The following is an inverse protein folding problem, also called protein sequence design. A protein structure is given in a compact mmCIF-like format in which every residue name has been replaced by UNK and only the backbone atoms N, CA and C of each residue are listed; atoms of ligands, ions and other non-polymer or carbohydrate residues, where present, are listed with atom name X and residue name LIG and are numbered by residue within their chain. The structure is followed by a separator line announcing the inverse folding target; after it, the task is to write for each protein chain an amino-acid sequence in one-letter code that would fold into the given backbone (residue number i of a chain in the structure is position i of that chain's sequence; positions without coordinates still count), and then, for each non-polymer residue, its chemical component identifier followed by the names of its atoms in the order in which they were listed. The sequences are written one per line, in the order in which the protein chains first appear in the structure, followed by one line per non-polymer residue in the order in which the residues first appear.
data_IF_136475279785
#
_entry.id   IF_136475279785
#
_cell.length_a   1.000
_cell.length_b   1.000
_cell.length_c   1.000
_cell.angle_alpha   90.00
_cell.angle_beta   90.00
_cell.angle_gamma   90.00
#
_symmetry.space_group_name_H-M   'P 1'
#
loop_
_entity.id
_entity.type
_entity.pdbx_description
1 polymer ?
#
# COMPACT_ATOMS: atom_id res chain seq x y z
N UNK A 1 1.73 -8.82 3.18
CA UNK A 1 1.71 -8.07 1.77
C UNK A 1 2.39 -6.80 1.66
N UNK A 2 2.94 -6.26 0.79
CA UNK A 2 4.05 -5.16 0.47
C UNK A 2 4.08 -4.83 -0.68
N UNK A 3 3.37 -3.51 -0.92
CA UNK A 3 3.01 -2.47 -2.17
C UNK A 3 4.20 -1.45 -2.48
N UNK A 4 3.68 -0.77 -3.56
CA UNK A 4 4.48 0.03 -3.95
C UNK A 4 5.91 0.66 -4.19
N UNK A 5 6.85 -0.32 -4.39
CA UNK A 5 8.07 -0.12 -4.38
C UNK A 5 8.49 -0.41 -5.90
N UNK A 6 9.41 0.68 -5.84
CA UNK A 6 9.52 0.77 -7.43
C UNK A 6 11.25 0.98 -7.79
N UNK A 7 11.88 0.37 -9.27
CA UNK A 7 13.54 0.47 -9.12
C UNK A 7 13.89 1.60 -10.52
N UNK A 8 12.54 1.77 -11.16
CA UNK A 8 12.67 2.93 -12.22
C UNK A 8 12.65 4.16 -11.70
N UNK A 9 13.16 4.69 -12.76
CA UNK A 9 13.91 6.82 -12.33
C UNK A 9 12.84 7.26 -13.37
N UNK A 10 11.58 6.40 -13.68
CA UNK A 10 10.83 7.33 -14.98
C UNK A 10 9.48 7.66 -14.02
N UNK A 11 9.44 9.14 -14.15
CA UNK A 11 8.31 9.96 -13.29
C UNK A 11 8.59 10.18 -12.18
N UNK A 12 8.82 9.16 -11.43
CA UNK A 12 9.10 9.13 -9.99
C UNK A 12 9.71 8.64 -9.19
N UNK A 13 10.90 8.91 -8.20
CA UNK A 13 12.38 8.19 -7.67
C UNK A 13 12.16 6.71 -7.44
N UNK A 14 12.80 6.17 -7.13
CA UNK A 14 12.80 4.77 -7.11
C UNK A 14 12.16 4.86 -5.35
N UNK A 15 11.49 3.71 -5.31
CA UNK A 15 11.12 3.75 -4.10
C UNK A 15 10.67 2.46 -3.19
N UNK A 16 10.44 2.43 -1.51
CA UNK A 16 10.87 1.19 -0.81
C UNK A 16 9.33 1.12 -0.66
N UNK A 17 8.95 -0.63 -0.82
CA UNK A 17 7.60 -0.93 -0.81
C UNK A 17 7.04 -1.05 0.82
N UNK A 18 6.12 -0.75 1.21
CA UNK A 18 5.30 -0.36 2.56
C UNK A 18 4.36 -1.41 3.14
N UNK A 19 4.07 -2.22 3.85
CA UNK A 19 3.76 -3.31 4.34
C UNK A 19 1.99 -2.72 4.33
N UNK A 20 0.72 -3.52 3.70
CA UNK A 20 -0.87 -3.14 3.67
C UNK A 20 -1.54 -4.22 3.78
N UNK A 21 -0.44 -5.73 3.97
CA UNK A 21 -1.27 -6.19 4.94
C UNK A 21 -0.62 -7.60 5.80
N UNK A 22 -0.74 -7.30 7.10
CA UNK A 22 -0.26 -8.19 8.09
C UNK A 22 -0.60 -9.80 8.78
N UNK A 23 0.34 -10.72 9.08
CA UNK A 23 -0.57 -11.81 9.74
C UNK A 23 -0.85 -12.59 9.10
N UNK A 24 -0.89 -12.81 7.19
CA UNK A 24 -1.90 -13.95 6.74
C UNK A 24 -1.17 -15.17 6.85
N UNK A 25 -2.25 -16.28 7.09
CA UNK A 25 -1.89 -17.53 7.16
C UNK A 25 -1.02 -18.01 6.66
N UNK A 26 -0.74 -19.55 6.63
CA UNK A 26 -0.03 -20.27 5.85
C UNK A 26 -0.65 -21.13 5.20
N UNK A 27 -1.74 -21.37 4.22
CA UNK A 27 -2.48 -22.34 3.72
C UNK A 27 -1.91 -23.21 2.63
N UNK A 28 -0.93 -24.10 2.30
CA UNK A 28 -0.58 -24.92 0.90
C UNK A 28 -1.54 -25.75 0.03
N UNK A 29 -1.38 -25.76 -0.55
CA UNK A 29 -0.90 -25.74 -2.33
C UNK A 29 -1.07 -24.16 -2.77
N UNK A 30 -2.15 -23.33 -2.24
CA UNK A 30 -2.60 -22.40 -3.04
C UNK A 30 -2.95 -20.47 -2.39
N UNK A 31 -2.64 -20.60 -1.21
CA UNK A 31 -2.18 -19.80 -0.16
C UNK A 31 -3.64 -18.89 -1.18
N UNK A 32 -5.14 -19.42 -1.09
CA UNK A 32 -6.35 -18.60 -1.21
C UNK A 32 -6.40 -16.86 -0.57
N UNK A 33 -6.13 -17.28 1.02
CA UNK A 33 -6.07 -15.73 1.55
C UNK A 33 -5.22 -14.66 0.63
N UNK A 34 -4.29 -15.14 0.70
CA UNK A 34 -2.98 -14.11 0.30
C UNK A 34 -3.01 -13.70 -1.28
N UNK A 35 -3.50 -14.54 -2.02
CA UNK A 35 -4.18 -14.76 -3.28
C UNK A 35 -5.33 -13.67 -3.74
N UNK A 36 -6.46 -13.87 -2.74
CA UNK A 36 -7.93 -12.52 -2.81
C UNK A 36 -7.34 -11.27 -2.12
N UNK A 37 -6.39 -10.95 -1.51
CA UNK A 37 -5.26 -10.14 -1.31
C UNK A 37 -4.81 -9.38 -2.22
N UNK A 38 -3.91 -9.79 -2.66
CA UNK A 38 -3.35 -9.18 -3.99
C UNK A 38 -4.20 -9.55 -5.00
N UNK A 39 -5.04 -10.00 -5.37
CA UNK A 39 -6.18 -9.68 -6.25
C UNK A 39 -7.12 -8.37 -6.74
N UNK A 40 -7.36 -8.29 -5.04
CA UNK A 40 -8.47 -7.13 -4.37
C UNK A 40 -7.30 -5.56 -4.48
N UNK A 41 -6.01 -5.70 -4.22
CA UNK A 41 -5.47 -4.17 -4.74
C UNK A 41 -5.32 -3.80 -5.85
N UNK A 42 -5.01 -5.35 -6.91
CA UNK A 42 -5.05 -4.85 -8.26
C UNK A 42 -6.38 -4.57 -8.85
N UNK A 43 -7.02 -5.26 -8.33
CA UNK A 43 -8.27 -4.07 -9.15
C UNK A 43 -9.32 -3.10 -8.23
N UNK A 44 -8.96 -2.53 -7.39
CA UNK A 44 -8.72 -1.48 -6.83
C UNK A 44 -8.32 -0.25 -7.24
N UNK A 45 -6.63 -0.83 -7.93
CA UNK A 45 -5.68 -0.15 -8.66
C UNK A 45 -6.67 -0.03 -10.20
N UNK A 46 -6.84 -1.34 -10.66
CA UNK A 46 -7.12 -0.81 -12.34
C UNK A 46 -8.60 -0.16 -12.15
N UNK A 47 -9.29 0.24 -11.35
CA UNK A 47 -10.33 0.97 -11.51
C UNK A 47 -10.13 2.15 -11.17
N UNK A 48 -9.12 2.58 -10.49
CA UNK A 48 -9.25 4.03 -9.96
C UNK A 48 -7.39 4.80 -10.34
N UNK A 49 -6.58 3.80 -10.76
CA UNK A 49 -5.48 4.03 -11.56
C UNK A 49 -5.39 5.17 -12.57
N UNK A 50 -4.86 6.05 -12.76
CA UNK A 50 -4.76 7.26 -14.50
C UNK A 50 -3.72 6.47 -15.13
N UNK A 51 -4.14 6.51 -16.57
CA UNK A 51 -2.72 6.22 -17.33
C UNK A 51 -1.45 6.41 -17.02
N UNK A 52 -0.46 5.70 -17.10
CA UNK A 52 1.02 5.73 -16.68
C UNK A 52 1.44 5.68 -15.32
N UNK A 53 0.22 6.17 -14.64
CA UNK A 53 0.43 5.72 -12.72
C UNK A 53 1.09 4.24 -12.30
N UNK A 54 1.88 4.47 -11.64
CA UNK A 54 1.92 2.63 -11.17
C UNK A 54 1.53 2.87 -9.69
N UNK A 55 1.51 1.76 -8.89
CA UNK A 55 1.04 1.41 -7.65
C UNK A 55 1.39 2.38 -6.61
N UNK A 56 2.68 2.82 -6.70
CA UNK A 56 3.06 3.98 -5.86
C UNK A 56 2.50 5.63 -6.13
N UNK A 57 2.70 5.54 -7.34
CA UNK A 57 1.98 7.07 -7.81
C UNK A 57 0.63 7.47 -7.84
N UNK A 58 0.02 5.90 -8.25
CA UNK A 58 -1.75 6.08 -7.68
C UNK A 58 -1.72 6.46 -5.97
N UNK A 59 -1.34 5.50 -4.71
CA UNK A 59 -1.10 5.62 -4.00
C UNK A 59 -0.58 7.32 -3.22
N UNK A 60 -0.02 7.80 -3.74
CA UNK A 60 0.97 8.81 -3.47
C UNK A 60 -0.26 10.31 -3.87
N UNK A 61 -1.43 9.86 -4.98
CA UNK A 61 -1.81 10.92 -5.30
C UNK A 61 -3.22 10.85 -4.06
N UNK A 62 -4.01 9.62 -4.21
CA UNK A 62 -4.80 9.40 -3.31
C UNK A 62 -5.01 9.61 -1.96
N UNK A 63 -3.84 9.12 -1.62
CA UNK A 63 -3.03 8.88 0.49
C UNK A 63 -3.53 7.58 0.51
N UNK A 64 -2.57 7.11 1.19
CA UNK A 64 -2.86 5.79 2.33
C UNK A 64 -4.24 5.85 2.92
N UNK A 65 -4.90 6.79 3.29
CA UNK A 65 -5.96 6.21 3.83
C UNK A 65 -7.30 6.22 2.88
N UNK A 66 -7.51 6.61 1.49
CA UNK A 66 -8.29 6.28 0.48
C UNK A 66 -7.35 5.10 -0.15
N UNK A 67 -6.38 4.37 -0.25
CA UNK A 67 -6.02 3.32 -0.45
C UNK A 67 -6.64 1.93 0.90
N UNK A 68 -6.64 2.25 1.24
CA UNK A 68 -7.39 1.14 2.74
C UNK A 68 -9.03 1.31 2.35
N UNK A 69 -9.40 2.36 2.54
CA UNK A 69 -11.05 2.53 2.09
C UNK A 69 -11.25 2.01 0.59
N UNK A 70 -10.51 2.02 -0.49
CA UNK A 70 -10.79 1.34 -1.58
C UNK A 70 -10.42 0.27 -2.33
N UNK A 71 -9.21 -0.61 -0.85
CA UNK A 71 -9.35 -1.91 -1.13
C UNK A 71 -9.80 -2.82 0.02
N UNK A 72 -10.70 -1.92 0.94
CA UNK A 72 -11.09 -2.32 2.22
C UNK A 72 -10.38 -3.27 3.05
N UNK A 73 -9.10 -3.19 2.50
CA UNK A 73 -7.73 -3.70 3.90
C UNK A 73 -8.44 -2.98 4.87
N UNK A 74 -8.11 -3.79 6.34
CA UNK A 74 -8.02 -3.53 7.92
C UNK A 74 -6.41 -2.84 7.94
N UNK A 75 -6.57 -1.30 8.34
CA UNK A 75 -5.15 -0.50 9.26
C UNK A 75 -5.10 -0.60 10.22
N UNK A 76 -4.27 -1.73 10.62
CA UNK A 76 -4.25 -1.88 12.02
C UNK A 76 -2.63 -1.51 12.14
N UNK A 77 -2.09 -1.70 13.53
CA UNK A 77 -0.91 -1.13 14.83
C UNK A 77 0.42 -1.47 13.34
N UNK A 78 0.21 -2.83 12.91
CA UNK A 78 1.15 -3.33 12.32
C UNK A 78 1.93 -2.58 11.17
N UNK A 79 1.16 -1.68 10.48
CA UNK A 79 1.49 -0.64 9.48
C UNK A 79 2.48 0.67 9.94
N UNK A 80 2.19 1.02 11.35
CA UNK A 80 2.85 2.13 11.75
C UNK A 80 4.22 1.28 12.03
N UNK A 81 5.43 2.03 11.80
CA UNK A 81 6.57 2.17 11.31
C UNK A 81 7.00 2.27 13.06
N UNK A 82 7.49 1.45 13.99
CA UNK A 82 8.35 1.56 15.76
C UNK A 82 9.60 1.41 15.18
N UNK A 83 10.33 1.22 14.60
CA UNK A 83 11.60 1.34 14.48
C UNK A 83 12.47 2.64 14.88
N UNK A 84 13.69 2.26 15.66
CA UNK A 84 14.05 3.61 16.51
C UNK A 84 14.02 5.43 15.23
N UNK A 85 14.39 4.62 14.32
CA UNK A 85 14.55 5.98 13.65
C UNK A 85 12.80 6.47 12.43
N UNK A 86 11.98 5.74 12.40
CA UNK A 86 10.76 5.75 11.82
C UNK A 86 10.11 6.83 11.98
N UNK A 87 10.58 7.93 12.97
CA UNK A 87 9.82 9.12 13.19
C UNK A 87 9.11 10.04 11.91
N UNK A 88 9.98 9.92 10.91
CA UNK A 88 9.92 10.40 9.67
C UNK A 88 8.98 9.98 8.72
N UNK A 89 8.29 8.83 8.98
CA UNK A 89 7.42 7.73 8.47
C UNK A 89 5.90 8.63 8.58
N UNK A 90 5.89 9.12 9.87
CA UNK A 90 4.62 9.77 10.35
C UNK A 90 4.19 10.79 9.65
N UNK A 91 2.78 11.06 9.81
CA UNK A 91 2.42 11.99 9.54
C UNK A 91 2.68 13.70 10.63
N UNK A 92 3.35 14.53 9.84
CA UNK A 92 4.00 15.44 10.77
C UNK A 92 3.40 16.75 10.10
N UNK A 93 1.85 17.13 9.66
CA UNK A 93 1.04 17.52 8.90
C UNK A 93 -0.38 17.65 9.46
N UNK A 94 -1.40 18.79 9.02
CA UNK A 94 -2.83 18.71 9.27
C UNK A 94 -3.07 18.61 8.31
N UNK A 95 -2.08 18.39 6.94
CA UNK A 95 -3.17 17.70 5.80
C UNK A 95 -3.68 16.33 5.94
N UNK A 96 -4.71 16.50 6.35
CA UNK A 96 -5.29 14.68 6.17
C UNK A 96 -6.96 14.93 5.41
N UNK A 97 -7.42 13.49 5.03
CA UNK A 97 -8.52 13.79 4.07
C UNK A 97 -9.20 12.74 5.28
N UNK A 98 -10.51 13.11 4.95
CA UNK A 98 -12.14 12.62 5.96
C UNK A 98 -12.34 11.61 4.87
#
# INVERSE_FOLDING_TARGET
IWVGGNHSNARSKPSFQKLVASGVPNNPPRWPEATAIVKRILKAYQDDARDWERINDWIDRIGWPRFFEATGLPFTKFHIDNWRGSRKSLNASTHIRF
#
